data_IF_012412901567
#
_entry.id   IF_012412901567
#
_cell.length_a   1.000
_cell.length_b   1.000
_cell.length_c   1.000
_cell.angle_alpha   90.00
_cell.angle_beta   90.00
_cell.angle_gamma   90.00
#
_symmetry.space_group_name_H-M   'P 1'
#
loop_
_entity.id
_entity.type
_entity.pdbx_description
1 polymer ?
#
# COMPACT_ATOMS: atom_id res chain seq x y z
N UNK A 1 19.28 13.68 -32.05
CA UNK A 1 19.92 12.54 -30.66
C UNK A 1 18.21 11.89 -30.20
N UNK A 2 18.71 10.80 -30.51
CA UNK A 2 17.28 9.86 -30.48
C UNK A 2 17.42 9.56 -29.24
N UNK A 3 16.50 9.92 -28.08
CA UNK A 3 16.57 9.23 -26.78
C UNK A 3 15.72 7.59 -26.93
N UNK A 4 16.77 6.99 -26.55
CA UNK A 4 16.70 5.66 -26.56
C UNK A 4 15.19 5.11 -25.98
N UNK A 5 14.14 4.92 -26.49
CA UNK A 5 12.61 5.11 -26.21
C UNK A 5 12.91 3.80 -24.61
N UNK A 6 12.57 4.28 -23.46
CA UNK A 6 12.41 3.64 -22.13
C UNK A 6 10.97 2.97 -22.24
N UNK A 7 11.09 1.52 -22.15
CA UNK A 7 9.77 0.74 -22.27
C UNK A 7 9.97 0.50 -21.15
N UNK A 8 8.46 1.19 -20.47
CA UNK A 8 8.52 1.11 -19.09
C UNK A 8 7.70 -0.43 -19.15
N UNK A 9 7.64 -0.94 -17.87
CA UNK A 9 7.19 -2.32 -18.00
C UNK A 9 5.50 -2.09 -17.81
N UNK A 10 4.96 -2.80 -18.88
CA UNK A 10 3.25 -2.68 -18.49
C UNK A 10 2.85 -3.19 -16.98
N UNK A 11 2.21 -2.54 -16.38
CA UNK A 11 2.05 -3.03 -15.29
C UNK A 11 0.25 -3.76 -15.51
N UNK A 12 0.44 -5.09 -15.04
CA UNK A 12 -0.81 -5.55 -14.56
C UNK A 12 -1.97 -5.03 -14.24
N UNK A 13 -3.01 -5.78 -14.76
CA UNK A 13 -4.37 -5.54 -13.89
C UNK A 13 -4.00 -5.45 -12.48
N UNK A 14 -3.86 -6.32 -11.60
CA UNK A 14 -3.18 -6.41 -10.67
C UNK A 14 -2.34 -5.36 -9.88
N UNK A 15 -1.19 -5.04 -10.26
CA UNK A 15 -0.71 -4.14 -9.98
C UNK A 15 -1.72 -2.87 -10.10
N UNK A 16 -2.26 -2.71 -11.21
CA UNK A 16 -3.26 -1.32 -10.97
C UNK A 16 -3.37 -1.25 -9.54
N UNK A 17 -4.94 -2.31 -9.90
CA UNK A 17 -5.47 -2.59 -8.96
C UNK A 17 -4.90 -2.05 -7.59
N UNK A 18 -3.98 -2.91 -6.96
CA UNK A 18 -2.97 -2.85 -5.77
C UNK A 18 -2.79 -1.32 -5.76
N UNK A 19 -1.78 -0.71 -6.16
CA UNK A 19 -1.61 0.68 -6.55
C UNK A 19 -2.60 1.82 -6.26
N UNK A 20 -4.42 1.33 -7.23
CA UNK A 20 -5.21 2.02 -6.67
C UNK A 20 -5.23 1.95 -5.58
N UNK A 21 -5.75 0.63 -4.88
CA UNK A 21 -6.33 0.30 -3.51
C UNK A 21 -5.09 1.15 -2.70
N UNK A 22 -3.80 1.24 -2.82
CA UNK A 22 -2.66 1.95 -1.96
C UNK A 22 -2.97 3.57 -2.12
N UNK A 23 -3.39 3.74 -3.29
CA UNK A 23 -3.05 5.41 -2.96
C UNK A 23 -4.38 5.74 -2.27
N UNK A 24 -5.73 5.37 -2.31
CA UNK A 24 -6.93 5.70 -1.78
C UNK A 24 -6.55 5.62 -0.85
N UNK A 25 -6.09 4.36 -0.19
CA UNK A 25 -5.92 4.03 1.38
C UNK A 25 -4.89 4.53 2.26
N UNK A 26 -3.83 5.37 1.56
CA UNK A 26 -3.15 5.99 1.57
C UNK A 26 -3.25 7.75 2.09
N UNK A 27 -4.20 8.22 0.91
CA UNK A 27 -4.97 9.26 1.40
C UNK A 27 -5.58 9.27 2.10
N UNK A 28 -6.75 8.52 2.71
CA UNK A 28 -7.44 8.21 3.66
C UNK A 28 -6.48 7.66 5.69
N UNK A 29 -5.65 7.25 5.37
CA UNK A 29 -4.96 7.36 6.48
C UNK A 29 -3.92 8.07 7.11
N UNK A 30 -3.39 9.10 6.22
CA UNK A 30 -2.51 9.95 6.27
C UNK A 30 -3.28 11.27 6.77
N UNK A 31 -4.97 11.23 6.28
CA UNK A 31 -5.74 12.50 6.89
C UNK A 31 -5.74 12.22 8.19
N UNK A 32 -5.82 10.77 8.84
CA UNK A 32 -6.15 10.12 9.82
C UNK A 32 -4.92 10.19 10.69
N UNK A 33 -3.79 9.72 10.42
CA UNK A 33 -2.52 10.22 10.89
C UNK A 33 -2.22 11.51 11.50
N UNK A 34 -2.97 12.40 10.68
CA UNK A 34 -2.59 14.08 10.89
C UNK A 34 -3.42 14.26 11.77
N UNK A 35 -4.66 14.18 11.86
CA UNK A 35 -5.89 14.41 12.63
C UNK A 35 -5.68 13.84 14.03
N UNK A 36 -4.84 12.43 14.34
CA UNK A 36 -4.19 11.96 15.40
C UNK A 36 -3.45 12.37 15.85
N UNK A 37 -2.46 13.32 15.28
CA UNK A 37 -1.46 13.44 15.45
C UNK A 37 0.18 12.81 15.48
N UNK A 38 -0.38 11.90 15.27
CA UNK A 38 0.66 10.67 15.03
C UNK A 38 2.20 10.72 14.24
N UNK A 39 3.08 9.82 14.56
CA UNK A 39 4.03 10.25 13.63
C UNK A 39 4.41 9.53 12.20
N UNK A 40 4.39 10.82 11.36
CA UNK A 40 4.90 10.26 9.95
C UNK A 40 5.77 9.22 9.55
N UNK A 41 6.87 8.89 10.46
CA UNK A 41 8.14 7.95 10.21
C UNK A 41 7.58 6.56 10.29
N UNK A 42 6.60 6.84 11.65
CA UNK A 42 6.11 5.36 12.14
C UNK A 42 5.29 4.82 11.10
N UNK A 43 4.33 5.96 10.82
CA UNK A 43 2.78 4.98 9.60
C UNK A 43 3.63 4.91 8.19
N UNK A 44 4.68 5.83 7.78
CA UNK A 44 5.12 5.29 6.44
C UNK A 44 6.36 3.74 6.43
N UNK A 45 6.99 3.59 7.67
CA UNK A 45 7.52 2.40 7.88
C UNK A 45 7.16 1.68 7.60
N UNK A 46 5.91 1.20 8.80
CA UNK A 46 4.91 0.06 8.75
C UNK A 46 4.12 -0.18 7.84
N UNK A 47 3.87 1.23 7.09
CA UNK A 47 3.16 0.56 5.74
C UNK A 47 3.64 -0.09 4.73
N UNK A 48 5.18 0.51 4.54
CA UNK A 48 6.02 0.11 3.54
C UNK A 48 6.50 -1.46 3.86
N UNK A 49 6.75 -1.74 5.44
CA UNK A 49 6.94 -2.85 5.79
C UNK A 49 6.02 -4.19 5.26
N UNK A 50 4.82 -3.54 5.45
CA UNK A 50 3.24 -4.56 5.18
C UNK A 50 3.36 -4.36 4.26
N UNK A 51 3.61 -3.67 3.12
CA UNK A 51 3.35 -3.78 1.69
C UNK A 51 4.63 -4.88 1.11
N UNK A 52 6.30 -4.16 1.62
CA UNK A 52 6.93 -5.66 1.02
C UNK A 52 7.03 -6.96 1.50
N UNK A 53 6.34 -7.40 3.07
CA UNK A 53 5.81 -8.52 3.17
C UNK A 53 4.70 -8.95 2.94
N UNK A 54 3.78 -8.62 2.35
CA UNK A 54 2.21 -8.56 1.67
C UNK A 54 3.14 -9.59 -0.17
N UNK A 55 4.37 -8.83 -0.47
CA UNK A 55 4.26 -8.96 -1.94
C UNK A 55 4.70 -10.38 -2.18
N UNK A 56 5.60 -10.81 -0.94
CA UNK A 56 6.20 -12.08 -1.41
C UNK A 56 5.36 -13.19 -0.74
N UNK A 57 3.69 -12.83 -0.12
CA UNK A 57 2.47 -13.35 -0.44
C UNK A 57 1.66 -13.80 -1.21
N UNK A 58 1.78 -12.12 -1.98
CA UNK A 58 0.65 -12.18 -2.77
C UNK A 58 0.81 -12.24 -3.98
N UNK A 59 1.83 -11.94 -4.48
CA UNK A 59 2.57 -11.86 -5.52
C UNK A 59 2.44 -12.75 -6.71
N UNK A 60 2.82 -14.12 -5.93
CA UNK A 60 2.69 -15.76 -6.50
C UNK A 60 1.01 -16.17 -6.54
N UNK A 61 0.29 -15.46 -5.82
CA UNK A 61 -0.83 -15.59 -5.97
C UNK A 61 -2.30 -15.06 -6.26
N UNK A 62 -1.71 -13.51 -6.60
CA UNK A 62 -3.38 -13.07 -7.52
C UNK A 62 -2.13 -12.96 -9.12
N UNK A 63 -2.57 -14.06 -9.63
CA UNK A 63 -2.00 -13.95 -10.80
C UNK A 63 -3.34 -14.08 -11.82
N UNK A 64 -3.92 -13.07 -12.50
CA UNK A 64 -5.43 -13.03 -13.34
C UNK A 64 -5.64 -11.71 -13.37
N UNK A 65 -6.49 -11.79 -13.93
CA UNK A 65 -7.53 -10.10 -14.37
C UNK A 65 -9.09 -10.56 -14.12
N UNK A 66 -9.31 -11.77 -13.35
CA UNK A 66 -10.64 -11.71 -12.85
C UNK A 66 -11.21 -10.59 -11.81
N UNK A 67 -12.18 -10.50 -12.09
CA UNK A 67 -13.32 -9.47 -10.80
C UNK A 67 -12.58 -9.86 -9.16
N UNK A 68 -12.65 -11.19 -9.00
CA UNK A 68 -12.04 -11.19 -7.69
C UNK A 68 -11.20 -10.85 -7.32
N UNK A 69 -9.98 -11.05 -8.01
CA UNK A 69 -8.51 -11.35 -8.22
C UNK A 69 -8.21 -10.04 -7.76
N UNK A 70 -9.09 -8.91 -8.92
CA UNK A 70 -8.98 -7.19 -8.83
C UNK A 70 -9.24 -6.47 -7.64
N UNK A 71 -10.12 -7.36 -7.01
CA UNK A 71 -10.90 -7.09 -6.00
C UNK A 71 -9.95 -7.31 -4.38
N UNK A 72 -9.58 -8.13 -4.60
CA UNK A 72 -8.41 -9.29 -3.87
C UNK A 72 -7.07 -8.02 -3.61
N UNK A 73 -6.61 -7.44 -5.10
CA UNK A 73 -5.51 -6.46 -5.26
C UNK A 73 -5.77 -5.49 -4.49
N UNK A 74 -7.29 -4.60 -5.01
CA UNK A 74 -7.01 -3.23 -4.65
C UNK A 74 -7.57 -3.43 -2.97
N UNK A 75 -8.31 -4.44 -2.47
CA UNK A 75 -8.07 -4.42 -0.77
C UNK A 75 -6.97 -4.57 0.08
N UNK A 76 -6.19 -5.46 -0.76
CA UNK A 76 -4.74 -5.67 0.30
C UNK A 76 -3.97 -4.08 -0.28
N UNK A 77 -3.55 -3.68 -1.04
CA UNK A 77 -3.45 -2.10 -1.42
C UNK A 77 -4.39 -1.53 -0.64
N UNK A 78 -5.16 -1.49 -0.42
CA UNK A 78 -6.16 -0.43 0.58
C UNK A 78 -5.69 -0.47 2.13
N UNK A 79 -5.44 -1.69 2.54
CA UNK A 79 -5.43 -2.51 3.86
C UNK A 79 -4.02 -1.86 4.22
N UNK A 80 -2.79 -1.78 3.52
CA UNK A 80 -1.17 -1.33 4.08
C UNK A 80 -1.25 -0.06 4.78
N UNK A 81 -1.65 1.01 3.91
CA UNK A 81 -1.53 2.32 4.84
C UNK A 81 -2.20 2.35 6.53
N UNK A 82 -3.59 1.54 6.43
CA UNK A 82 -3.76 1.29 7.31
C UNK A 82 -2.87 0.23 8.81
N UNK A 83 -2.43 -0.64 8.30
CA UNK A 83 -1.38 -1.38 9.29
C UNK A 83 -0.71 -0.24 9.58
N UNK A 84 -0.08 0.69 8.86
CA UNK A 84 0.94 1.86 9.50
C UNK A 84 0.36 2.62 10.26
N UNK A 85 -0.61 2.97 10.09
CA UNK A 85 -1.63 3.86 11.09
C UNK A 85 -1.87 2.76 12.49
N UNK A 86 -2.10 2.15 12.76
CA UNK A 86 -2.20 1.36 13.73
C UNK A 86 -0.81 0.64 14.57
N UNK A 87 -0.27 0.78 13.91
CA UNK A 87 1.59 0.73 14.22
C UNK A 87 1.75 2.22 14.82
N UNK A 88 1.85 2.91 14.22
CA UNK A 88 2.06 4.88 14.75
C UNK A 88 1.08 4.52 15.62
N UNK A 89 -0.33 4.73 16.00
CA UNK A 89 -1.38 4.49 17.20
C UNK A 89 -0.78 3.64 18.35
N UNK A 90 -0.17 2.69 18.20
CA UNK A 90 -0.40 1.46 18.59
C UNK A 90 1.34 1.98 19.64
N UNK A 91 2.76 2.23 18.91
CA UNK A 91 3.72 2.36 19.52
C UNK A 91 3.43 4.22 20.06
N UNK A 92 2.77 5.13 19.90
CA UNK A 92 2.75 5.95 20.63
C UNK A 92 1.77 5.94 21.70
N UNK A 93 0.66 5.05 21.80
CA UNK A 93 -0.25 5.09 23.01
C UNK A 93 0.41 4.10 23.89
N UNK A 94 2.07 3.75 23.79
CA UNK A 94 2.76 2.46 24.50
C UNK A 94 3.66 3.84 25.15
N UNK A 95 4.41 4.61 24.65
CA UNK A 95 5.05 5.91 25.11
C UNK A 95 4.67 7.08 26.09
N UNK A 96 3.07 7.32 26.08
CA UNK A 96 2.16 7.60 27.08
C UNK A 96 2.15 7.47 27.90
#
# INVERSE_FOLDING_TARGET
MKLPKLRFPKLTPVAKGQLWGMLVGFALALLACEWLQLSYAIFIIFMLVAWVASERYLAPRLIGADARTLALAIASGFAFPWLGLAAAWGLQALRA
#
